data_IF_075472329745
#
_entry.id   IF_075472329745
#
_cell.length_a   1.000
_cell.length_b   1.000
_cell.length_c   1.000
_cell.angle_alpha   90.00
_cell.angle_beta   90.00
_cell.angle_gamma   90.00
#
_symmetry.space_group_name_H-M   'P 1'
#
loop_
_entity.id
_entity.type
_entity.pdbx_description
1 polymer ?
#
# COMPACT_ATOMS: atom_id res chain seq x y z
N UNK A 1 7.52 32.87 -3.95
CA UNK A 1 7.35 33.11 -4.97
C UNK A 1 6.12 33.64 -5.41
N UNK A 2 5.58 33.62 -6.41
CA UNK A 2 4.30 34.01 -7.64
C UNK A 2 3.48 32.49 -7.21
N UNK A 3 3.99 31.70 -7.70
CA UNK A 3 3.67 30.25 -8.34
C UNK A 3 3.20 30.17 -6.48
N UNK A 4 3.58 29.99 -5.68
CA UNK A 4 3.14 29.64 -4.02
C UNK A 4 2.86 30.56 -3.87
N UNK A 5 2.04 32.15 -3.65
CA UNK A 5 1.62 32.89 -3.36
C UNK A 5 0.06 32.95 -4.15
N UNK A 6 0.21 32.33 -5.58
CA UNK A 6 -1.35 31.76 -6.03
C UNK A 6 -2.12 31.25 -5.49
N UNK A 7 -1.58 30.11 -4.65
CA UNK A 7 -2.76 29.36 -3.63
C UNK A 7 -3.37 29.93 -2.87
N UNK A 8 -2.83 31.42 -2.87
CA UNK A 8 -3.96 32.36 -1.74
C UNK A 8 -5.77 32.56 -2.45
N UNK A 9 -5.49 32.05 -3.60
CA UNK A 9 -6.82 32.51 -4.74
C UNK A 9 -7.44 30.94 -5.06
N UNK A 10 -7.12 29.70 -4.63
CA UNK A 10 -7.54 28.49 -4.74
C UNK A 10 -8.36 28.15 -3.50
N UNK A 11 -9.36 27.55 -3.38
CA UNK A 11 -9.72 27.41 -2.34
C UNK A 11 -9.91 25.87 -2.04
N UNK A 12 -9.85 25.44 -0.86
CA UNK A 12 -9.66 24.18 -0.50
C UNK A 12 -10.37 23.30 -0.33
N UNK A 13 -11.72 23.55 -0.55
CA UNK A 13 -13.00 22.97 -0.71
C UNK A 13 -13.53 23.32 -1.69
N UNK A 14 -13.19 23.78 -3.01
CA UNK A 14 -13.77 24.28 -3.97
C UNK A 14 -14.85 24.97 -3.65
N UNK A 15 -16.45 24.87 -4.41
CA UNK A 15 -17.18 25.27 -3.85
C UNK A 15 -18.38 25.04 -2.66
N UNK A 16 -17.50 24.34 -1.86
CA UNK A 16 -18.35 24.19 -0.01
C UNK A 16 -18.33 25.51 -0.26
N UNK A 17 -17.90 26.66 -0.06
CA UNK A 17 -17.70 27.73 0.69
C UNK A 17 -19.10 28.57 -0.06
N UNK A 18 -19.66 27.78 -1.02
CA UNK A 18 -21.49 28.45 -0.97
C UNK A 18 -22.68 27.43 0.09
N UNK A 19 -22.11 26.73 0.10
CA UNK A 19 -23.08 25.74 1.24
C UNK A 19 -22.83 26.10 2.59
N UNK A 20 -21.19 25.89 3.09
CA UNK A 20 -21.19 26.49 4.03
C UNK A 20 -19.91 27.26 4.23
N UNK A 21 -20.08 28.54 4.77
CA UNK A 21 -19.73 29.86 4.68
C UNK A 21 -18.11 30.18 5.32
N UNK A 22 -18.36 29.17 6.33
CA UNK A 22 -16.84 28.92 7.08
C UNK A 22 -15.84 28.57 6.06
N UNK A 23 -16.21 27.78 5.06
CA UNK A 23 -14.91 26.86 3.99
C UNK A 23 -14.29 27.68 3.23
N UNK A 24 -13.78 28.87 3.70
CA UNK A 24 -13.11 30.21 3.23
C UNK A 24 -11.73 29.78 3.10
N UNK A 25 -11.15 28.71 3.72
CA UNK A 25 -10.11 28.39 3.78
C UNK A 25 -9.40 27.89 2.18
N UNK A 26 -8.05 28.27 1.98
CA UNK A 26 -7.09 28.23 0.75
C UNK A 26 -5.78 27.31 0.91
N UNK A 27 -5.41 26.66 -0.22
CA UNK A 27 -4.84 25.50 -0.58
C UNK A 27 -2.96 25.98 0.08
N UNK A 28 -2.99 27.81 0.19
CA UNK A 28 -1.77 28.52 0.98
C UNK A 28 -1.57 28.09 2.03
N UNK A 29 -2.45 28.58 2.95
CA UNK A 29 -2.41 28.10 4.35
C UNK A 29 -2.54 26.68 4.66
N UNK A 30 -3.19 25.88 3.99
CA UNK A 30 -3.09 24.11 4.17
C UNK A 30 -1.49 23.91 3.91
N UNK A 31 -0.94 24.42 3.20
CA UNK A 31 0.70 23.72 2.53
C UNK A 31 1.46 24.54 3.71
N UNK A 32 1.05 25.71 4.20
CA UNK A 32 2.07 25.71 5.27
C UNK A 32 1.95 24.83 6.48
N UNK A 33 0.78 24.85 6.78
CA UNK A 33 0.16 23.80 7.90
C UNK A 33 1.06 22.45 7.96
N UNK A 34 0.97 21.98 6.38
CA UNK A 34 1.12 20.62 6.11
C UNK A 34 2.70 20.40 6.31
N UNK A 35 3.66 21.45 5.66
CA UNK A 35 4.96 21.84 5.80
C UNK A 35 5.36 22.14 7.57
N UNK A 36 4.58 22.63 8.37
CA UNK A 36 5.00 23.01 9.31
C UNK A 36 4.55 21.42 10.45
N UNK A 37 4.11 20.52 10.29
CA UNK A 37 3.34 19.28 10.71
C UNK A 37 4.52 18.55 10.06
N UNK A 38 4.90 18.44 8.75
CA UNK A 38 6.31 17.31 8.57
C UNK A 38 7.65 17.68 8.78
N UNK A 39 7.24 19.34 9.28
CA UNK A 39 8.74 19.45 10.04
C UNK A 39 8.78 19.02 11.07
N UNK A 40 7.91 19.65 12.24
CA UNK A 40 7.81 19.06 13.71
C UNK A 40 8.11 17.43 13.66
N UNK A 41 7.38 16.22 12.91
CA UNK A 41 7.21 14.95 12.72
C UNK A 41 9.18 14.32 12.60
N UNK A 42 9.40 14.77 11.32
CA UNK A 42 10.61 14.41 11.08
C UNK A 42 11.96 15.19 12.28
N UNK A 43 11.57 16.00 12.92
CA UNK A 43 12.13 16.82 13.90
C UNK A 43 12.47 15.71 14.72
N UNK A 44 11.20 15.58 15.58
CA UNK A 44 10.70 14.10 16.72
C UNK A 44 11.49 13.15 16.45
N UNK A 45 11.21 12.71 14.72
CA UNK A 45 11.80 11.42 14.72
C UNK A 45 13.41 11.48 14.47
N UNK A 46 13.91 12.54 14.38
CA UNK A 46 15.49 12.80 14.56
C UNK A 46 16.09 12.67 15.45
N UNK A 47 14.70 13.04 16.98
CA UNK A 47 15.88 12.87 18.12
C UNK A 47 15.21 11.26 18.90
N UNK A 48 14.87 10.35 17.96
CA UNK A 48 14.55 9.17 18.65
C UNK A 48 16.18 8.10 18.01
N UNK A 49 16.38 7.55 19.65
CA UNK A 49 17.51 6.47 18.86
C UNK A 49 17.53 4.76 18.01
N UNK A 50 17.80 4.70 17.01
CA UNK A 50 17.59 3.72 16.14
C UNK A 50 16.93 4.85 14.75
N UNK A 51 16.24 5.32 14.52
CA UNK A 51 15.94 6.18 13.36
C UNK A 51 17.04 7.12 12.44
N UNK A 52 17.85 6.73 11.48
CA UNK A 52 18.53 7.15 10.94
C UNK A 52 17.67 8.26 9.70
N UNK A 53 17.90 9.69 10.09
CA UNK A 53 17.45 11.01 9.80
C UNK A 53 18.62 11.77 9.86
N UNK A 54 18.68 12.66 8.32
CA UNK A 54 19.72 13.91 8.14
C UNK A 54 18.88 15.11 8.01
N UNK A 55 19.56 15.80 8.35
CA UNK A 55 18.86 17.45 7.83
C UNK A 55 18.48 17.64 6.94
N UNK A 56 19.36 16.57 5.66
CA UNK A 56 18.90 16.61 4.00
C UNK A 56 17.11 16.07 4.22
N UNK A 57 17.31 15.23 5.09
CA UNK A 57 15.60 14.34 5.18
C UNK A 57 14.62 15.48 5.58
N UNK A 58 15.26 16.24 6.54
CA UNK A 58 14.12 17.26 7.20
C UNK A 58 13.81 18.32 6.16
N UNK A 59 14.60 18.43 5.44
CA UNK A 59 14.84 19.69 4.53
C UNK A 59 13.25 19.48 3.32
N UNK A 60 13.99 18.39 2.66
CA UNK A 60 13.62 17.52 1.76
C UNK A 60 11.57 17.21 1.87
N UNK A 61 11.39 16.52 2.93
CA UNK A 61 10.41 16.24 3.40
C UNK A 61 9.32 17.17 3.75
N UNK A 62 10.41 18.12 4.28
CA UNK A 62 9.27 19.78 4.69
C UNK A 62 8.86 20.41 3.31
N UNK A 63 9.58 20.48 2.18
CA UNK A 63 9.71 21.27 0.79
C UNK A 63 8.87 20.47 -0.07
N UNK A 64 8.71 19.13 0.57
CA UNK A 64 7.44 17.98 -0.75
C UNK A 64 6.35 18.56 0.64
N UNK A 65 6.18 18.86 1.61
CA UNK A 65 5.11 18.97 2.06
C UNK A 65 4.56 20.45 1.94
N UNK A 66 5.31 21.36 1.92
CA UNK A 66 5.07 22.61 1.44
C UNK A 66 4.55 22.52 -0.27
N UNK A 67 5.17 22.03 -0.66
CA UNK A 67 5.47 21.76 -2.63
C UNK A 67 3.74 20.85 -2.97
N UNK A 68 3.52 20.24 -1.96
CA UNK A 68 2.46 19.11 -2.78
C UNK A 68 1.22 19.71 -3.05
N UNK A 69 0.62 20.86 -2.99
CA UNK A 69 -0.53 21.21 -3.43
C UNK A 69 -0.17 22.39 -4.48
N UNK A 70 1.35 22.40 -5.36
CA UNK A 70 1.85 23.39 -5.97
C UNK A 70 0.49 23.22 -7.21
N UNK A 71 0.02 21.79 -8.18
CA UNK A 71 -0.69 21.72 -9.23
C UNK A 71 -1.61 21.91 -9.06
N UNK A 72 -2.68 22.04 -7.88
CA UNK A 72 -3.74 22.65 -7.80
C UNK A 72 -4.77 23.92 -8.72
N UNK A 73 -5.98 23.34 -9.86
CA UNK A 73 -6.08 24.40 -9.96
C UNK A 73 -7.45 24.65 -9.60
N UNK A 74 -8.09 25.66 -10.28
CA UNK A 74 -9.36 26.72 -9.96
C UNK A 74 -10.14 25.83 -9.06
N UNK A 75 -10.97 25.77 -7.84
CA UNK A 75 -11.92 24.82 -7.38
C UNK A 75 -10.86 23.13 -6.99
N UNK A 76 -10.07 23.16 -6.72
CA UNK A 76 -9.19 22.11 -6.01
C UNK A 76 -9.24 21.05 -6.66
N UNK A 77 -9.80 20.14 -6.11
CA UNK A 77 -10.47 18.87 -6.89
C UNK A 77 -11.39 18.48 -8.08
N UNK A 78 -12.14 19.60 -7.94
CA UNK A 78 -12.80 19.75 -9.28
C UNK A 78 -11.84 19.62 -10.59
N UNK A 79 -11.02 20.40 -10.34
CA UNK A 79 -10.05 20.88 -11.63
C UNK A 79 -9.51 19.06 -12.45
N UNK A 80 -8.98 18.64 -11.59
CA UNK A 80 -8.27 17.68 -11.80
C UNK A 80 -9.32 16.11 -11.95
N UNK A 81 -10.26 16.26 -11.24
CA UNK A 81 -11.55 15.61 -11.45
C UNK A 81 -12.80 15.40 -12.02
N UNK A 82 -12.70 16.63 -12.71
CA UNK A 82 -14.02 16.80 -13.14
C UNK A 82 -13.27 17.76 -14.69
N UNK A 83 -13.16 18.72 -14.64
CA UNK A 83 -13.02 19.57 -15.70
C UNK A 83 -11.85 19.26 -16.96
N UNK A 84 -10.88 18.69 -16.03
CA UNK A 84 -9.73 17.98 -16.95
C UNK A 84 -10.42 16.61 -18.04
N UNK A 85 -10.92 16.18 -17.48
CA UNK A 85 -11.30 14.76 -18.10
C UNK A 85 -12.37 15.43 -18.84
N UNK A 86 -13.33 16.50 -18.40
CA UNK A 86 -14.57 17.15 -19.75
C UNK A 86 -13.83 17.52 -21.13
N UNK A 87 -12.80 18.21 -20.57
CA UNK A 87 -12.11 18.97 -22.04
C UNK A 87 -10.99 18.36 -22.72
N UNK A 88 -10.36 17.62 -22.18
CA UNK A 88 -9.42 16.67 -22.10
C UNK A 88 -9.55 15.44 -21.82
N UNK A 89 -10.67 14.71 -22.71
CA UNK A 89 -10.64 12.87 -21.95
C UNK A 89 -9.69 12.10 -22.18
N UNK A 90 -8.55 12.26 -23.10
CA UNK A 90 -7.20 11.71 -23.31
C UNK A 90 -6.27 11.71 -22.43
N UNK A 91 -6.05 13.08 -21.62
CA UNK A 91 -5.01 13.72 -20.67
C UNK A 91 -5.30 12.54 -19.66
N UNK A 92 -4.25 11.87 -18.80
CA UNK A 92 -4.34 11.45 -17.62
C UNK A 92 -3.65 12.86 -16.85
N UNK A 93 -4.33 13.42 -16.45
CA UNK A 93 -3.86 14.52 -15.92
C UNK A 93 -4.10 14.46 -13.86
N UNK A 94 -3.21 14.67 -12.89
CA UNK A 94 -3.64 15.07 -11.66
C UNK A 94 -2.91 16.04 -11.06
N UNK A 95 -3.29 16.60 -10.07
CA UNK A 95 -2.50 17.83 -9.17
C UNK A 95 -1.06 17.20 -8.56
N UNK A 96 -1.20 16.14 -8.53
CA UNK A 96 0.96 16.05 -8.15
C UNK A 96 1.78 15.92 -9.38
N UNK A 97 0.81 16.24 -10.53
CA UNK A 97 1.75 15.62 -11.82
C UNK A 97 2.02 17.65 -11.81
N UNK A 98 0.70 18.09 -11.72
CA UNK A 98 1.18 19.76 -11.78
C UNK A 98 1.85 20.40 -10.51
N UNK A 99 2.42 19.53 -9.61
CA UNK A 99 2.75 20.14 -8.24
C UNK A 99 4.56 19.83 -8.74
N UNK A 100 4.59 19.05 -9.65
CA UNK A 100 6.05 18.42 -9.75
C UNK A 100 6.31 19.52 -11.49
N UNK A 101 5.56 19.47 -11.83
CA UNK A 101 5.36 20.91 -12.81
C UNK A 101 6.23 22.24 -12.71
N UNK A 102 5.29 22.68 -11.74
CA UNK A 102 5.24 24.16 -10.97
C UNK A 102 7.06 23.94 -9.77
N UNK A 103 7.04 23.10 -9.46
CA UNK A 103 8.02 23.06 -8.39
C UNK A 103 9.64 23.21 -9.50
N UNK A 104 9.43 22.81 -10.95
CA UNK A 104 10.53 22.97 -11.90
C UNK A 104 10.34 24.43 -12.12
N UNK A 105 9.14 25.01 -12.65
CA UNK A 105 9.21 26.02 -13.05
C UNK A 105 10.24 27.12 -11.71
N UNK A 106 9.20 26.67 -10.41
CA UNK A 106 10.27 27.91 -9.18
C UNK A 106 11.03 27.84 -8.85
N UNK A 107 12.14 26.58 -9.46
CA UNK A 107 13.62 26.25 -9.37
C UNK A 107 13.94 27.15 -10.38
N UNK A 108 13.79 26.52 -11.99
CA UNK A 108 14.30 26.97 -12.65
C UNK A 108 14.60 28.67 -12.87
N UNK A 109 13.19 29.07 -12.05
CA UNK A 109 13.04 30.87 -12.12
C UNK A 109 13.68 31.44 -10.97
N UNK A 110 14.33 30.60 -10.01
CA UNK A 110 15.13 31.41 -8.62
C UNK A 110 16.85 31.71 -9.78
N UNK A 111 16.82 32.55 -9.00
CA UNK A 111 18.44 32.75 -9.00
C UNK A 111 19.05 31.98 -8.26
N UNK A 112 20.30 32.12 -8.48
CA UNK A 112 21.45 30.32 -7.98
C UNK A 112 21.56 30.66 -6.51
N UNK A 113 21.22 31.90 -5.98
CA UNK A 113 21.30 31.57 -4.05
C UNK A 113 20.77 31.77 -3.24
N UNK A 114 19.02 31.74 -3.97
CA UNK A 114 17.89 31.66 -3.07
C UNK A 114 17.55 30.26 -2.53
N UNK A 115 18.06 28.74 -2.49
CA UNK A 115 17.64 27.94 -2.11
C UNK A 115 19.20 26.81 -2.42
N UNK A 116 19.66 26.29 -1.86
CA UNK A 116 20.89 25.39 -1.80
C UNK A 116 20.22 24.07 -2.07
N UNK A 117 19.45 23.66 -3.08
CA UNK A 117 19.02 22.28 -3.46
C UNK A 117 19.50 21.52 -4.70
N UNK A 118 20.30 20.37 -4.63
CA UNK A 118 20.98 19.68 -5.72
C UNK A 118 19.98 19.30 -6.27
N UNK A 119 20.27 18.39 -7.74
CA UNK A 119 19.07 17.58 -8.56
C UNK A 119 18.56 17.23 -8.30
N UNK A 120 19.45 16.14 -7.10
CA UNK A 120 18.71 15.04 -6.35
C UNK A 120 17.88 15.14 -5.53
N UNK A 121 17.84 16.17 -4.43
CA UNK A 121 16.83 16.79 -3.56
C UNK A 121 15.79 16.90 -4.35
N UNK A 122 15.94 17.94 -5.85
CA UNK A 122 14.69 18.18 -6.28
C UNK A 122 13.95 16.92 -7.06
N UNK A 123 14.16 15.82 -7.14
CA UNK A 123 14.28 14.42 -7.81
C UNK A 123 13.51 13.80 -6.49
N UNK A 124 13.86 13.93 -5.34
CA UNK A 124 13.53 13.20 -4.06
C UNK A 124 12.04 14.01 -3.71
N UNK A 125 12.29 15.52 -3.85
CA UNK A 125 10.91 15.92 -3.36
C UNK A 125 10.07 16.06 -4.07
N UNK A 126 9.94 15.37 -5.76
CA UNK A 126 8.94 15.26 -6.72
C UNK A 126 8.80 13.69 -6.33
N UNK A 127 9.60 12.59 -5.99
CA UNK A 127 9.17 11.70 -5.85
C UNK A 127 7.96 11.38 -4.64
N UNK A 128 8.18 12.31 -3.52
CA UNK A 128 7.59 12.26 -2.44
C UNK A 128 6.15 12.80 -2.46
N UNK A 129 5.80 13.58 -3.45
CA UNK A 129 4.98 14.63 -3.59
C UNK A 129 4.00 13.38 -4.62
N UNK A 130 4.82 12.95 -5.77
CA UNK A 130 3.41 11.84 -6.35
C UNK A 130 2.95 10.51 -5.75
N UNK A 131 4.16 10.85 -4.44
CA UNK A 131 3.57 9.17 -3.39
C UNK A 131 4.30 8.21 -4.56
N UNK A 132 5.07 8.71 -5.39
CA UNK A 132 6.25 7.78 -6.84
C UNK A 132 7.15 7.01 -5.54
N UNK A 133 6.64 5.59 -5.06
CA UNK A 133 7.82 4.68 -3.83
C UNK A 133 9.16 4.59 -5.38
N UNK A 134 9.40 5.48 -6.23
CA UNK A 134 10.06 5.15 -7.35
C UNK A 134 11.74 5.05 -6.65
N UNK A 135 12.08 5.06 -5.42
CA UNK A 135 12.83 4.70 -4.78
C UNK A 135 12.75 3.30 -4.52
N UNK A 136 11.94 2.32 -5.55
CA UNK A 136 11.51 0.67 -5.35
C UNK A 136 12.78 0.31 -5.99
N UNK A 137 13.66 0.00 -5.37
CA UNK A 137 15.03 -0.85 -5.83
C UNK A 137 14.75 -2.38 -6.41
N UNK A 138 14.69 -2.19 -7.73
CA UNK A 138 14.56 -3.00 -9.13
C UNK A 138 14.21 -4.48 -8.38
N UNK A 139 13.30 -5.21 -8.17
CA UNK A 139 12.94 -6.25 -7.78
C UNK A 139 12.92 -6.92 -8.77
N UNK A 140 14.29 -8.31 -8.56
CA UNK A 140 14.35 -9.30 -9.39
C UNK A 140 13.84 -10.78 -8.71
N UNK A 141 13.92 -12.11 -9.65
CA UNK A 141 13.21 -13.25 -8.64
C UNK A 141 14.21 -13.70 -7.70
N UNK A 142 15.15 -13.09 -7.60
CA UNK A 142 16.45 -13.71 -6.74
C UNK A 142 16.23 -13.13 -5.33
N UNK A 143 15.51 -12.06 -5.49
CA UNK A 143 15.43 -11.09 -4.00
C UNK A 143 14.14 -11.68 -3.59
N UNK A 144 13.65 -12.66 -3.89
CA UNK A 144 12.42 -13.11 -3.29
C UNK A 144 12.27 -14.41 -2.99
N UNK A 145 11.99 -14.68 -1.66
CA UNK A 145 11.77 -16.16 -0.97
C UNK A 145 10.27 -16.44 -0.83
N UNK A 146 9.56 -17.46 -1.60
CA UNK A 146 8.19 -17.65 -1.26
C UNK A 146 8.02 -19.14 -0.67
N UNK A 147 7.79 -19.51 0.59
CA UNK A 147 7.67 -20.49 1.16
C UNK A 147 6.02 -21.37 1.04
N UNK A 148 5.95 -21.88 0.76
CA UNK A 148 4.22 -22.89 0.61
C UNK A 148 3.98 -23.71 1.59
N UNK A 149 2.77 -23.41 2.62
CA UNK A 149 2.65 -24.04 3.88
C UNK A 149 1.51 -24.90 3.82
N UNK A 150 1.70 -26.12 3.96
CA UNK A 150 0.03 -26.89 3.65
C UNK A 150 -0.14 -27.33 5.07
N UNK A 151 -0.88 -26.60 5.52
CA UNK A 151 -1.72 -27.22 7.21
C UNK A 151 -3.11 -27.68 6.62
N UNK A 152 -2.56 -29.27 7.21
CA UNK A 152 -4.07 -30.09 7.27
C UNK A 152 -4.16 -31.23 8.33
N UNK A 153 -5.49 -31.84 8.81
CA UNK A 153 -5.96 -32.56 9.36
C UNK A 153 -5.15 -34.22 9.24
N UNK A 154 -3.59 -34.23 8.88
CA UNK A 154 -2.85 -35.36 8.86
C UNK A 154 -3.42 -35.89 7.16
N UNK A 155 -4.40 -35.94 6.61
CA UNK A 155 -5.17 -36.26 5.65
C UNK A 155 -5.73 -34.95 4.17
N UNK A 156 -4.60 -34.46 3.94
CA UNK A 156 -5.07 -33.34 3.03
C UNK A 156 -6.05 -32.66 3.33
N UNK A 157 -6.87 -32.42 2.12
CA UNK A 157 -8.19 -32.05 1.59
C UNK A 157 -9.03 -32.71 2.49
N UNK A 158 -8.97 -34.05 3.19
CA UNK A 158 -10.19 -34.83 3.11
C UNK A 158 -10.10 -34.99 5.02
N UNK A 159 -11.81 -34.85 5.33
CA UNK A 159 -11.56 -34.83 7.00
C UNK A 159 -11.07 -36.23 7.61
N UNK A 160 -10.36 -36.42 8.26
CA UNK A 160 -10.18 -37.73 8.89
C UNK A 160 -10.98 -38.95 9.88
N UNK A 161 -12.06 -38.03 10.33
CA UNK A 161 -12.79 -38.93 11.31
C UNK A 161 -14.13 -39.85 10.29
N UNK A 162 -14.17 -39.48 8.83
CA UNK A 162 -14.65 -40.52 7.77
C UNK A 162 -13.79 -41.29 7.95
N UNK A 163 -12.62 -41.47 8.09
CA UNK A 163 -11.67 -43.07 8.23
C UNK A 163 -11.94 -43.78 9.68
N UNK A 164 -12.78 -43.03 10.54
CA UNK A 164 -12.37 -44.03 11.93
C UNK A 164 -14.18 -44.53 12.14
N UNK A 165 -14.14 -45.77 12.54
CA UNK A 165 -15.56 -46.51 12.95
C UNK A 165 -15.17 -46.24 14.78
N UNK A 166 -16.52 -45.89 14.84
CA UNK A 166 -16.95 -45.95 16.47
C UNK A 166 -18.14 -47.00 16.44
N UNK A 167 -18.04 -47.21 18.06
CA UNK A 167 -18.90 -48.23 18.43
C UNK A 167 -19.70 -47.61 19.96
N UNK A 168 -20.72 -48.62 19.85
CA UNK A 168 -21.65 -47.87 21.49
C UNK A 168 -20.86 -48.53 22.52
N UNK A 169 -21.51 -48.50 23.80
CA UNK A 169 -20.79 -48.87 25.05
C UNK A 169 -20.79 -50.01 24.90
N UNK A 170 -21.78 -51.06 24.54
CA UNK A 170 -22.31 -51.96 24.71
C UNK A 170 -21.70 -52.72 23.68
N UNK A 171 -21.25 -52.56 22.48
CA UNK A 171 -19.96 -52.64 21.09
C UNK A 171 -21.28 -53.71 20.10
N UNK A 172 -22.46 -53.55 20.20
CA UNK A 172 -23.40 -54.14 19.27
C UNK A 172 -23.47 -53.50 18.31
N UNK A 173 -23.08 -52.28 17.57
CA UNK A 173 -22.96 -51.41 16.80
C UNK A 173 -21.96 -50.45 16.18
N UNK A 174 -21.65 -51.05 15.23
CA UNK A 174 -20.82 -49.62 14.45
C UNK A 174 -21.56 -48.35 14.38
N UNK A 175 -20.67 -47.51 14.41
CA UNK A 175 -21.53 -45.82 14.17
C UNK A 175 -20.63 -44.78 13.17
N UNK A 176 -21.13 -44.94 12.16
CA UNK A 176 -20.76 -43.71 11.46
C UNK A 176 -21.00 -41.95 11.70
N UNK A 177 -19.88 -41.69 12.64
CA UNK A 177 -20.38 -40.25 12.73
C UNK A 177 -20.28 -39.17 11.40
N UNK A 178 -21.33 -38.61 10.89
CA UNK A 178 -21.57 -37.53 9.76
C UNK A 178 -21.19 -36.23 10.89
N UNK A 179 -19.76 -35.14 10.41
CA UNK A 179 -19.87 -34.27 11.48
C UNK A 179 -21.17 -33.45 11.69
N UNK A 180 -22.25 -33.20 11.21
CA UNK A 180 -23.53 -32.33 11.64
C UNK A 180 -23.79 -33.03 12.95
N UNK A 181 -23.62 -34.29 13.21
CA UNK A 181 -23.82 -35.09 14.25
C UNK A 181 -22.90 -34.90 15.63
N UNK A 182 -21.94 -34.46 15.17
CA UNK A 182 -20.82 -34.06 16.15
C UNK A 182 -20.69 -32.90 16.85
N UNK A 183 -20.91 -31.24 15.89
CA UNK A 183 -21.19 -30.44 16.20
C UNK A 183 -21.21 -28.93 15.13
N UNK A 184 -22.14 -27.98 15.40
CA UNK A 184 -22.26 -26.97 14.53
C UNK A 184 -20.84 -26.41 14.69
N UNK A 185 -19.76 -26.16 15.20
CA UNK A 185 -18.49 -25.49 15.31
C UNK A 185 -17.20 -26.98 14.46
N UNK A 186 -17.99 -27.60 14.03
CA UNK A 186 -17.00 -28.54 13.58
C UNK A 186 -16.36 -28.12 12.06
N UNK A 187 -14.65 -28.02 11.63
CA UNK A 187 -14.47 -27.32 10.29
C UNK A 187 -15.03 -27.87 9.18
N UNK A 188 -15.23 -26.52 8.28
CA UNK A 188 -15.62 -27.26 6.98
C UNK A 188 -14.99 -27.09 6.45
N UNK A 189 -13.63 -27.10 6.46
CA UNK A 189 -12.85 -27.14 5.60
C UNK A 189 -11.32 -27.86 6.38
N UNK A 190 -10.58 -29.29 5.92
CA UNK A 190 -9.60 -29.34 6.52
C UNK A 190 -8.06 -29.35 6.19
N UNK A 191 -7.99 -28.59 4.90
CA UNK A 191 -6.69 -28.35 4.55
C UNK A 191 -7.16 -26.68 4.15
N UNK A 192 -5.59 -25.91 5.02
CA UNK A 192 -5.35 -24.46 4.49
C UNK A 192 -4.32 -24.34 4.00
N UNK A 193 -3.52 -23.82 3.49
CA UNK A 193 -2.65 -22.70 2.72
C UNK A 193 -2.04 -21.55 2.99
N UNK A 194 -0.69 -21.61 3.81
CA UNK A 194 -0.24 -20.62 4.41
C UNK A 194 0.95 -20.46 3.06
N UNK A 195 1.06 -19.22 2.69
CA UNK A 195 2.13 -18.62 1.72
C UNK A 195 2.92 -17.51 2.71
N UNK A 196 4.14 -17.56 2.58
CA UNK A 196 5.04 -16.75 3.07
C UNK A 196 5.88 -16.14 2.24
N UNK A 197 6.18 -15.28 2.17
CA UNK A 197 7.04 -14.12 1.44
C UNK A 197 8.18 -12.96 2.27
N UNK A 198 9.49 -13.61 1.65
CA UNK A 198 10.43 -13.02 2.33
C UNK A 198 11.51 -12.22 1.28
N UNK A 199 12.16 -11.49 1.71
CA UNK A 199 12.99 -10.87 1.11
C UNK A 199 14.19 -10.97 1.35
N UNK A 200 15.49 -11.64 0.58
CA UNK A 200 17.17 -11.72 0.71
C UNK A 200 17.35 -10.69 1.02
N UNK A 201 16.75 -9.32 0.58
CA UNK A 201 18.04 -8.18 0.70
C UNK A 201 16.46 -7.39 1.94
N UNK A 202 17.14 -7.12 2.74
CA UNK A 202 15.98 -6.04 3.68
C UNK A 202 15.84 -4.74 3.35
N UNK A 203 16.83 -4.37 2.87
CA UNK A 203 16.27 -2.72 1.99
C UNK A 203 14.99 -3.00 0.54
N UNK A 204 14.45 -4.35 0.25
CA UNK A 204 13.50 -4.51 -0.47
C UNK A 204 12.14 -4.66 -0.20
N UNK A 205 12.58 -5.39 1.37
CA UNK A 205 10.46 -5.69 1.92
C UNK A 205 9.58 -4.49 1.85
N UNK A 206 9.54 -3.25 1.51
CA UNK A 206 8.16 -2.36 1.40
C UNK A 206 8.05 -2.91 -0.21
N UNK A 207 9.75 -2.56 -0.82
CA UNK A 207 9.21 -3.11 -2.19
C UNK A 207 8.59 -4.59 -2.98
N UNK A 208 8.17 -5.33 -2.26
CA UNK A 208 8.28 -6.72 -2.12
C UNK A 208 6.68 -6.48 -1.81
N UNK A 209 6.70 -6.10 -0.61
CA UNK A 209 5.24 -5.82 -0.45
C UNK A 209 4.02 -5.34 -0.75
N UNK A 210 4.60 -4.07 -1.50
CA UNK A 210 3.90 -3.64 -2.41
C UNK A 210 3.17 -4.28 -3.91
N UNK A 211 4.36 -5.07 -4.07
CA UNK A 211 4.08 -6.22 -5.45
C UNK A 211 3.91 -7.15 -5.27
N UNK A 212 3.59 -7.84 -4.10
CA UNK A 212 2.43 -9.19 -3.34
C UNK A 212 0.96 -8.34 -3.37
N UNK A 213 0.76 -7.51 -2.45
CA UNK A 213 -0.36 -6.66 -2.65
C UNK A 213 -1.08 -5.90 -3.68
N UNK A 214 -0.22 -5.68 -4.34
CA UNK A 214 -0.59 -5.70 -6.28
C UNK A 214 -1.45 -7.23 -6.63
N UNK A 215 -0.38 -8.32 -6.63
CA UNK A 215 -0.63 -9.48 -6.95
C UNK A 215 -2.09 -10.37 -6.22
N UNK A 216 -2.26 -9.87 -4.61
CA UNK A 216 -3.18 -10.10 -4.10
C UNK A 216 -4.54 -9.79 -4.22
N UNK A 217 -4.20 -8.53 -4.70
CA UNK A 217 -5.65 -7.58 -5.62
C UNK A 217 -5.79 -8.53 -6.67
N UNK A 218 -4.76 -8.97 -7.55
CA UNK A 218 -5.28 -9.01 -8.93
C UNK A 218 -5.49 -10.27 -9.05
N UNK A 219 -5.58 -11.31 -8.00
CA UNK A 219 -5.82 -12.47 -7.72
C UNK A 219 -7.08 -12.71 -6.72
N UNK A 220 -7.83 -12.06 -6.30
CA UNK A 220 -8.47 -11.98 -5.32
C UNK A 220 -8.34 -12.58 -4.19
N UNK A 221 -7.56 -12.61 -3.56
CA UNK A 221 -6.70 -13.27 -2.18
C UNK A 221 -7.42 -12.71 -0.88
N UNK A 222 -7.45 -13.13 -0.46
CA UNK A 222 -8.32 -12.44 1.07
C UNK A 222 -7.39 -12.85 2.07
N UNK A 223 -6.36 -11.21 2.16
CA UNK A 223 -5.25 -11.15 2.94
C UNK A 223 -5.14 -10.82 4.20
N UNK A 224 -5.10 -11.51 5.43
CA UNK A 224 -5.76 -10.69 6.77
C UNK A 224 -4.26 -10.41 7.24
N UNK A 225 -4.63 -8.87 6.84
CA UNK A 225 -3.69 -8.09 7.27
C UNK A 225 -3.12 -7.93 8.68
N UNK A 226 -3.70 -8.62 9.74
CA UNK A 226 -3.44 -8.98 11.37
C UNK A 226 -1.91 -9.58 11.65
N UNK A 227 -1.21 -10.06 10.25
CA UNK A 227 0.17 -10.59 10.65
C UNK A 227 1.27 -9.55 10.54
N UNK A 228 0.97 -8.35 10.10
CA UNK A 228 2.00 -7.39 9.44
C UNK A 228 2.94 -7.06 11.20
N UNK A 229 3.85 -7.69 11.54
CA UNK A 229 5.12 -7.43 12.48
C UNK A 229 6.08 -7.14 12.37
N UNK A 230 6.80 -5.69 12.19
CA UNK A 230 7.93 -5.30 11.64
C UNK A 230 9.56 -5.43 12.62
N UNK A 231 8.99 -7.16 12.39
CA UNK A 231 10.25 -7.76 12.82
C UNK A 231 10.60 -8.90 11.78
N UNK A 232 11.67 -8.67 11.12
CA UNK A 232 12.38 -9.18 9.52
C UNK A 232 11.41 -10.63 9.42
N UNK A 233 10.07 -11.03 9.55
CA UNK A 233 9.36 -11.81 9.02
C UNK A 233 7.94 -11.95 8.52
N UNK A 234 7.29 -11.98 7.20
CA UNK A 234 6.37 -11.54 7.20
C UNK A 234 5.88 -12.79 7.16
N UNK A 235 4.48 -12.92 7.86
CA UNK A 235 3.77 -14.20 8.19
C UNK A 235 2.17 -13.62 7.85
N UNK A 236 1.95 -14.43 6.34
CA UNK A 236 0.88 -14.14 6.20
C UNK A 236 -0.32 -15.49 5.92
N UNK A 237 -1.23 -15.08 6.98
CA UNK A 237 -2.21 -16.83 7.03
C UNK A 237 -3.50 -16.24 5.90
N UNK A 238 -4.25 -17.91 5.05
CA UNK A 238 -4.66 -17.48 4.00
C UNK A 238 -5.69 -18.23 4.78
N UNK A 239 -7.09 -17.73 4.65
CA UNK A 239 -8.15 -18.30 4.73
C UNK A 239 -8.92 -18.80 3.38
N UNK A 240 -8.90 -19.62 3.30
CA UNK A 240 -10.11 -19.96 1.85
C UNK A 240 -11.77 -19.42 1.80
N UNK A 241 -11.68 -19.38 0.82
CA UNK A 241 -13.49 -18.79 0.76
C UNK A 241 -14.13 -19.83 -0.14
N UNK A 242 -15.25 -20.49 0.42
CA UNK A 242 -16.06 -21.44 -0.51
C UNK A 242 -16.72 -20.92 -1.51
N UNK A 243 -15.79 -21.40 -2.82
CA UNK A 243 -16.69 -20.78 -3.77
C UNK A 243 -15.59 -22.24 -5.03
N UNK A 244 -16.71 -22.67 -5.79
CA UNK A 244 -16.59 -23.71 -6.79
C UNK A 244 -15.40 -23.44 -8.13
N UNK A 245 -15.14 -22.19 -8.59
CA UNK A 245 -14.08 -21.78 -9.12
C UNK A 245 -12.80 -21.43 -9.26
N UNK A 246 -12.37 -22.31 -8.21
CA UNK A 246 -10.59 -22.24 -7.78
C UNK A 246 -9.42 -23.22 -8.42
N UNK A 247 -10.29 -24.27 -8.96
CA UNK A 247 -9.83 -24.97 -10.29
C UNK A 247 -9.06 -24.78 -10.91
N UNK A 248 -9.30 -23.01 -11.43
CA UNK A 248 -8.19 -22.57 -12.98
C UNK A 248 -7.38 -21.71 -12.25
N UNK A 249 -7.89 -21.21 -10.74
CA UNK A 249 -6.35 -20.14 -9.82
C UNK A 249 -5.24 -21.21 -9.13
N UNK A 250 -5.15 -21.93 -8.84
CA UNK A 250 -4.56 -22.90 -8.41
C UNK A 250 -2.70 -23.00 -9.59
N UNK A 251 -3.25 -23.29 -10.88
CA UNK A 251 -2.41 -23.57 -11.92
C UNK A 251 -2.09 -22.39 -12.36
N UNK A 252 -2.43 -21.44 -12.15
CA UNK A 252 -2.46 -19.91 -12.56
C UNK A 252 -1.03 -18.81 -11.43
N UNK A 253 -1.20 -19.17 -10.15
CA UNK A 253 -0.68 -19.15 -8.91
C UNK A 253 0.77 -19.82 -9.49
N UNK A 254 0.77 -20.98 -9.63
CA UNK A 254 2.05 -21.98 -9.47
C UNK A 254 2.91 -21.68 -10.71
N UNK A 255 2.20 -21.04 -12.07
CA UNK A 255 2.97 -21.02 -13.36
C UNK A 255 3.57 -19.87 -13.29
N UNK A 256 2.63 -18.40 -11.84
CA UNK A 256 3.51 -17.20 -12.45
C UNK A 256 4.69 -16.99 -11.74
N UNK A 257 4.63 -17.88 -10.60
CA UNK A 257 5.89 -17.58 -9.55
C UNK A 257 6.53 -19.29 -9.59
N UNK A 258 7.17 -19.67 -10.68
CA UNK A 258 8.53 -20.89 -10.74
C UNK A 258 9.08 -20.75 -9.58
N UNK A 259 8.91 -21.63 -8.50
CA UNK A 259 10.33 -22.19 -7.62
C UNK A 259 11.01 -23.15 -8.34
N UNK A 260 12.65 -23.05 -8.38
CA UNK A 260 13.72 -23.61 -8.64
C UNK A 260 13.34 -24.86 -7.44
N UNK A 261 13.43 -25.70 -7.92
CA UNK A 261 13.85 -26.65 -7.16
C UNK A 261 15.16 -27.11 -6.45
N UNK A 262 16.05 -27.07 -5.38
CA UNK A 262 17.24 -27.05 -5.36
C UNK A 262 17.21 -26.78 -3.74
#
# INVERSE_FOLDING_TARGET
TEEFQRLRDIKQLGASNYVFPSACHNRFEHSLGTAHLAYTLTKKLQDQPGIETSDRDLKCVTLAALCHDLGHGPFSHVFDNEVIPAIAPKLKWKHEDGSELMLDHLYNGMESRSIDLSTDDLKYIKNLIKGDRTGSIPLSKDDIIVDWQDLNYAKGKSNPIESVKFYNKDRTMILDLEPERISHLFPEQYQERIVRIFSRDPNKVDSIHDAFKKLARKLDLNVNEGFITGEKVDIMDFKPKVDSQYNKNEDSIKKTLPISDG
#
